data_IF_461137567849
#
_entry.id   IF_461137567849
#
_cell.length_a   1.000
_cell.length_b   1.000
_cell.length_c   1.000
_cell.angle_alpha   90.00
_cell.angle_beta   90.00
_cell.angle_gamma   90.00
#
_symmetry.space_group_name_H-M   'P 1'
#
loop_
_entity.id
_entity.type
_entity.pdbx_description
1 polymer ?
#
# COMPACT_ATOMS: atom_id res chain seq x y z
N UNK A 1 0.15 20.97 -3.50
CA UNK A 1 -0.87 20.80 -5.05
C UNK A 1 -0.72 19.54 -5.76
N UNK A 2 0.31 18.82 -6.09
CA UNK A 2 0.04 18.11 -7.18
C UNK A 2 -0.28 16.21 -6.69
N UNK A 3 0.46 16.63 -5.24
CA UNK A 3 0.64 15.16 -4.19
C UNK A 3 -0.99 14.90 -3.91
N UNK A 4 -0.76 16.00 -3.76
CA UNK A 4 -2.55 15.81 -2.87
C UNK A 4 -3.50 15.61 -3.83
N UNK A 5 -3.14 16.31 -5.27
CA UNK A 5 -4.24 15.62 -6.23
C UNK A 5 -4.28 14.74 -6.58
N UNK A 6 -3.30 13.50 -7.16
CA UNK A 6 -2.98 12.45 -6.92
C UNK A 6 -3.20 11.47 -6.45
N UNK A 7 -3.18 12.05 -4.39
CA UNK A 7 -3.90 11.22 -3.10
C UNK A 7 -5.21 11.00 -3.96
N UNK A 8 -6.32 12.18 -3.83
CA UNK A 8 -7.39 12.02 -4.34
C UNK A 8 -7.64 11.61 -5.18
N UNK A 9 -7.39 11.37 -6.86
CA UNK A 9 -7.47 10.98 -7.77
C UNK A 9 -7.46 9.23 -7.51
N UNK A 10 -6.36 9.11 -6.54
CA UNK A 10 -6.05 7.44 -6.36
C UNK A 10 -7.62 6.83 -5.44
N UNK A 11 -7.83 7.24 -4.38
CA UNK A 11 -9.12 7.77 -3.48
C UNK A 11 -10.33 7.50 -4.08
N UNK A 12 -10.85 8.64 -5.11
CA UNK A 12 -11.45 8.24 -6.02
C UNK A 12 -11.85 7.25 -7.61
N UNK A 13 -10.44 6.89 -7.66
CA UNK A 13 -10.64 5.66 -8.61
C UNK A 13 -10.81 4.37 -7.92
N UNK A 14 -10.46 3.88 -6.34
CA UNK A 14 -10.46 3.18 -5.71
C UNK A 14 -11.76 2.78 -5.08
N UNK A 15 -12.81 3.99 -5.20
CA UNK A 15 -13.95 3.70 -5.00
C UNK A 15 -14.63 3.15 -5.90
N UNK A 16 -14.13 3.54 -7.12
CA UNK A 16 -14.90 2.81 -8.52
C UNK A 16 -14.43 1.31 -8.65
N UNK A 17 -13.59 1.06 -8.99
CA UNK A 17 -12.91 -0.37 -9.13
C UNK A 17 -12.59 -1.42 -7.92
N UNK A 18 -13.00 -1.45 -6.91
CA UNK A 18 -12.81 -1.99 -5.46
C UNK A 18 -11.92 -1.16 -4.32
N UNK A 19 -12.10 -1.65 -3.28
CA UNK A 19 -10.94 -1.08 -2.42
C UNK A 19 -10.43 -2.34 -2.01
N UNK A 20 -9.88 -3.17 -2.73
CA UNK A 20 -9.03 -4.43 -1.97
C UNK A 20 -8.67 -4.98 -3.02
N UNK A 21 -7.46 -5.77 -3.24
CA UNK A 21 -6.47 -6.27 -4.16
C UNK A 21 -7.09 -7.82 -4.32
N UNK A 22 -7.98 -8.27 -3.75
CA UNK A 22 -8.57 -9.50 -3.85
C UNK A 22 -9.87 -9.76 -4.63
N UNK A 23 -10.17 -9.16 -5.63
CA UNK A 23 -11.32 -8.45 -6.77
C UNK A 23 -11.09 -10.60 -7.46
N UNK A 24 -12.31 -10.79 -7.77
CA UNK A 24 -12.44 -12.20 -8.25
C UNK A 24 -11.65 -11.38 -10.00
N UNK A 25 -12.88 -10.80 -10.19
CA UNK A 25 -12.53 -10.06 -11.53
C UNK A 25 -10.97 -8.71 -11.68
N UNK A 26 -10.15 -8.82 -11.07
CA UNK A 26 -9.73 -7.36 -11.19
C UNK A 26 -9.44 -6.47 -12.50
N UNK A 27 -9.25 -5.27 -12.05
CA UNK A 27 -8.82 -4.37 -13.13
C UNK A 27 -7.30 -4.19 -12.72
N UNK A 28 -6.48 -4.50 -14.37
CA UNK A 28 -4.94 -4.64 -14.18
C UNK A 28 -4.33 -3.67 -13.95
N UNK A 29 -4.90 -2.51 -14.21
CA UNK A 29 -4.66 -1.19 -14.47
C UNK A 29 -5.02 -0.83 -13.41
N UNK A 30 -6.36 -0.70 -13.24
CA UNK A 30 -6.82 0.55 -12.12
C UNK A 30 -7.56 0.31 -10.98
N UNK A 31 -7.41 -1.05 -10.63
CA UNK A 31 -7.67 -1.73 -9.56
C UNK A 31 -6.52 -1.21 -8.24
N UNK A 32 -7.00 -1.96 -7.06
CA UNK A 32 -5.85 -1.43 -5.88
C UNK A 32 -4.44 -2.67 -6.16
N UNK A 33 -3.39 -1.56 -6.35
CA UNK A 33 -2.79 -2.36 -6.42
C UNK A 33 -1.96 -2.76 -8.17
N UNK A 34 -3.00 -2.26 -8.71
CA UNK A 34 -2.32 -2.34 -10.17
C UNK A 34 -1.36 -1.58 -10.94
N UNK A 35 -1.58 -1.52 -12.05
CA UNK A 35 -0.30 -0.95 -13.10
C UNK A 35 -0.73 0.80 -12.32
N UNK A 36 -1.43 1.43 -12.74
CA UNK A 36 -1.90 3.04 -11.78
C UNK A 36 -1.37 3.33 -10.73
N UNK A 37 -1.43 2.17 -9.76
CA UNK A 37 -0.53 2.80 -8.97
C UNK A 37 0.94 2.79 -8.24
N UNK A 38 1.53 2.20 -9.72
CA UNK A 38 2.58 1.75 -10.02
C UNK A 38 3.41 3.48 -10.49
N UNK A 39 2.92 3.47 -11.51
CA UNK A 39 2.56 4.76 -12.22
C UNK A 39 2.37 6.11 -11.44
N UNK A 40 1.42 5.70 -10.43
CA UNK A 40 1.04 7.57 -9.65
C UNK A 40 2.03 7.56 -8.32
N UNK A 41 2.76 6.47 -8.01
CA UNK A 41 4.31 6.34 -7.48
C UNK A 41 5.51 6.86 -8.11
N UNK A 42 5.81 6.46 -9.22
CA UNK A 42 6.78 7.02 -10.60
C UNK A 42 6.23 8.68 -10.33
N UNK A 43 5.40 9.23 -10.70
CA UNK A 43 4.69 10.47 -11.22
C UNK A 43 5.00 11.72 -9.58
N UNK A 44 4.68 11.03 -8.64
CA UNK A 44 5.29 11.73 -7.28
C UNK A 44 6.38 11.79 -7.10
N UNK A 45 7.37 10.75 -7.40
CA UNK A 45 8.76 10.37 -7.01
C UNK A 45 9.24 11.52 -8.18
N UNK A 46 8.97 11.56 -9.57
CA UNK A 46 9.46 12.50 -10.47
C UNK A 46 9.60 13.69 -10.04
N UNK A 47 8.16 14.67 -9.11
CA UNK A 47 7.57 15.49 -9.18
C UNK A 47 8.24 15.81 -8.29
N UNK A 48 8.27 15.41 -6.84
CA UNK A 48 8.90 15.70 -5.54
C UNK A 48 10.03 15.59 -5.13
N UNK A 49 11.04 14.15 -6.05
CA UNK A 49 12.57 14.16 -5.78
C UNK A 49 13.00 14.21 -7.16
N UNK A 50 12.70 14.62 -8.12
CA UNK A 50 13.54 15.37 -9.59
C UNK A 50 14.05 14.08 -10.22
N UNK A 51 13.63 12.98 -9.65
CA UNK A 51 14.06 11.49 -9.99
C UNK A 51 13.48 10.79 -11.89
N UNK A 52 14.35 10.69 -12.51
CA UNK A 52 13.90 10.08 -14.23
C UNK A 52 13.56 8.86 -13.84
N UNK A 53 13.72 8.04 -13.24
CA UNK A 53 13.36 6.89 -13.24
C UNK A 53 13.17 5.82 -11.78
N UNK A 54 12.22 5.05 -12.02
CA UNK A 54 11.80 4.20 -10.63
C UNK A 54 13.20 4.33 -9.49
N UNK A 55 14.37 3.89 -10.03
CA UNK A 55 15.56 3.29 -9.11
C UNK A 55 15.97 4.42 -8.47
N UNK A 56 15.29 5.98 -8.92
CA UNK A 56 15.58 6.81 -8.05
C UNK A 56 14.72 6.85 -6.63
N UNK A 57 13.92 5.96 -6.38
CA UNK A 57 13.30 5.72 -5.21
C UNK A 57 14.34 4.76 -4.32
N UNK A 58 15.21 3.98 -4.79
CA UNK A 58 16.32 3.58 -4.34
C UNK A 58 17.41 4.36 -3.85
N UNK A 59 17.81 5.22 -4.71
CA UNK A 59 18.97 5.83 -4.72
C UNK A 59 18.58 7.61 -3.61
N UNK A 60 17.49 7.93 -3.50
CA UNK A 60 17.13 8.42 -2.91
C UNK A 60 16.69 8.14 -1.19
N UNK A 61 16.81 6.66 -1.24
CA UNK A 61 16.59 5.57 0.27
C UNK A 61 14.91 5.80 0.34
N UNK A 62 14.08 6.01 -0.74
CA UNK A 62 12.59 5.81 -0.65
C UNK A 62 12.27 4.60 -0.39
N UNK A 63 12.71 3.18 -1.00
CA UNK A 63 12.71 1.78 -1.14
C UNK A 63 13.90 1.63 -1.01
N UNK A 64 13.96 -0.02 -0.37
CA UNK A 64 15.51 -0.47 0.18
C UNK A 64 15.93 -1.33 -1.53
N UNK A 65 16.71 -1.73 -1.81
CA UNK A 65 17.23 -2.48 -3.08
C UNK A 65 15.95 -3.73 -3.33
N UNK A 66 15.71 -4.56 -2.04
CA UNK A 66 15.30 -5.74 -2.35
C UNK A 66 13.74 -5.08 -2.61
N UNK A 67 13.31 -4.16 -1.61
CA UNK A 67 11.62 -3.51 -2.09
C UNK A 67 11.71 -3.08 -3.58
N UNK A 68 12.38 -2.39 -4.06
CA UNK A 68 12.52 -1.83 -5.25
C UNK A 68 12.95 -2.79 -6.72
N UNK A 69 13.36 -3.88 -6.49
CA UNK A 69 13.67 -5.57 -7.32
C UNK A 69 12.08 -5.90 -6.81
N UNK A 70 11.79 -6.12 -5.84
CA UNK A 70 10.50 -6.61 -6.14
C UNK A 70 9.25 -5.92 -6.76
N UNK A 71 9.25 -4.38 -6.42
CA UNK A 71 8.31 -3.68 -6.73
C UNK A 71 8.62 -3.54 -8.54
N UNK A 72 9.77 -3.55 -9.02
CA UNK A 72 10.02 -3.49 -10.73
C UNK A 72 9.42 -5.31 -11.16
N UNK A 73 9.48 -6.27 -10.04
CA UNK A 73 9.31 -7.55 -10.97
C UNK A 73 7.36 -7.32 -10.77
N UNK A 74 6.95 -6.96 -9.51
CA UNK A 74 5.51 -7.04 -9.66
C UNK A 74 5.14 -5.94 -10.80
N UNK A 75 5.57 -5.18 -11.62
CA UNK A 75 5.27 -3.72 -12.14
C UNK A 75 5.36 -5.13 -14.09
N UNK A 76 6.26 -5.34 -13.93
CA UNK A 76 6.58 -6.17 -15.06
C UNK A 76 5.68 -7.63 -15.50
N UNK A 77 5.54 -8.30 -14.31
CA UNK A 77 4.50 -9.20 -13.88
C UNK A 77 2.76 -8.52 -14.48
N UNK A 78 2.52 -7.65 -13.64
CA UNK A 78 0.78 -7.12 -14.11
C UNK A 78 1.27 -6.85 -15.70
N UNK A 79 2.12 -5.91 -16.10
CA UNK A 79 2.23 -5.36 -17.90
C UNK A 79 2.15 -7.28 -18.68
N UNK A 80 2.88 -7.30 -18.15
CA UNK A 80 2.73 -8.95 -19.12
C UNK A 80 1.53 -9.66 -18.91
N UNK A 81 0.72 -9.76 -17.94
CA UNK A 81 -0.39 -10.17 -17.82
C UNK A 81 -1.55 -9.46 -18.52
N UNK A 82 -1.53 -8.07 -18.21
CA UNK A 82 -2.28 -6.79 -19.29
C UNK A 82 -1.81 -7.05 -20.91
N UNK A 83 -1.00 -7.33 -20.93
CA UNK A 83 -0.23 -7.23 -22.88
C UNK A 83 -1.28 -8.52 -23.34
N UNK A 84 -0.98 -9.60 -22.91
CA UNK A 84 -1.84 -11.46 -22.82
C UNK A 84 -3.46 -10.95 -23.18
N UNK A 85 -4.06 -9.85 -21.83
CA UNK A 85 -4.95 -9.71 -22.10
C UNK A 85 -5.69 -9.02 -23.02
N UNK A 86 -5.31 -7.83 -23.41
CA UNK A 86 -4.86 -7.17 -24.72
C UNK A 86 -4.46 -7.97 -26.09
N UNK A 87 -3.73 -8.43 -26.40
CA UNK A 87 -3.71 -9.52 -27.31
C UNK A 87 -4.83 -10.21 -27.68
N UNK A 88 -5.28 -10.83 -26.85
CA UNK A 88 -6.97 -11.55 -27.13
C UNK A 88 -7.95 -10.86 -27.10
N UNK A 89 -7.95 -9.80 -26.55
CA UNK A 89 -9.29 -9.04 -26.00
C UNK A 89 -9.46 -8.32 -27.53
N UNK A 90 -11.05 -8.75 -28.00
CA UNK A 90 -12.02 -8.11 -29.29
C UNK A 90 -11.72 -6.48 -28.85
N UNK A 91 -11.83 -5.88 -27.76
CA UNK A 91 -11.65 -4.49 -27.21
C UNK A 91 -11.00 -4.01 -26.71
N UNK A 92 -10.22 -3.24 -26.09
CA UNK A 92 -9.11 -2.79 -25.26
C UNK A 92 -10.50 -2.58 -23.42
N UNK A 93 -9.62 -3.65 -22.98
CA UNK A 93 -10.19 -3.94 -21.67
C UNK A 93 -8.63 -4.10 -20.53
N UNK A 94 -9.07 -4.25 -19.27
CA UNK A 94 -8.11 -4.13 -18.21
C UNK A 94 -8.89 -5.03 -17.37
N UNK A 95 -9.97 -5.20 -17.61
CA UNK A 95 -10.57 -6.22 -16.32
C UNK A 95 -10.22 -7.73 -16.95
N UNK A 96 -9.59 -8.42 -16.12
CA UNK A 96 -9.66 -9.86 -16.08
C UNK A 96 -10.31 -10.77 -15.43
N UNK A 97 -11.22 -11.11 -16.34
CA UNK A 97 -12.55 -11.99 -15.85
C UNK A 97 -12.07 -13.02 -16.08
N UNK A 98 -13.00 -13.75 -14.90
CA UNK A 98 -13.18 -15.14 -14.83
C UNK A 98 -13.17 -16.11 -16.42
N UNK A 99 -13.92 -15.69 -17.48
CA UNK A 99 -13.56 -16.27 -18.54
C UNK A 99 -12.39 -16.28 -19.25
N UNK A 100 -11.38 -15.13 -19.05
CA UNK A 100 -10.10 -14.46 -19.24
C UNK A 100 -8.82 -15.50 -18.77
N UNK A 101 -9.07 -15.09 -17.48
CA UNK A 101 -8.39 -15.88 -16.66
C UNK A 101 -7.45 -17.49 -17.33
N UNK A 102 -8.34 -18.22 -16.95
CA UNK A 102 -7.54 -19.63 -17.85
C UNK A 102 -6.51 -19.54 -18.64
N UNK A 103 -7.05 -18.74 -19.78
CA UNK A 103 -6.39 -18.22 -21.41
C UNK A 103 -5.37 -17.47 -21.01
N UNK A 104 -5.09 -16.39 -19.97
CA UNK A 104 -3.90 -16.01 -19.59
C UNK A 104 -3.06 -16.51 -18.90
N UNK A 105 -3.38 -17.24 -17.94
CA UNK A 105 -2.34 -18.07 -17.18
C UNK A 105 -1.71 -19.45 -18.04
N UNK A 106 -2.64 -19.75 -18.70
CA UNK A 106 -1.53 -20.67 -20.12
C UNK A 106 -0.48 -19.78 -20.75
N UNK A 107 -0.73 -18.92 -21.08
CA UNK A 107 -0.09 -18.40 -22.39
C UNK A 107 1.30 -17.51 -21.00
N UNK A 108 1.00 -17.59 -19.94
CA UNK A 108 1.86 -16.55 -18.91
C UNK A 108 2.83 -18.00 -18.44
N UNK A 109 3.03 -18.83 -19.11
CA UNK A 109 3.65 -20.19 -18.58
C UNK A 109 3.25 -21.14 -17.58
N UNK A 110 1.78 -21.09 -17.06
CA UNK A 110 1.53 -21.79 -16.23
C UNK A 110 0.67 -23.06 -16.79
N UNK A 111 1.25 -24.15 -16.47
CA UNK A 111 1.30 -25.39 -17.18
C UNK A 111 0.33 -26.31 -16.19
N UNK A 112 -0.25 -26.56 -14.66
CA UNK A 112 -1.03 -27.46 -14.42
C UNK A 112 -2.46 -27.65 -15.59
N UNK A 113 -2.01 -28.97 -15.46
CA UNK A 113 -3.15 -30.14 -16.64
C UNK A 113 -4.93 -29.62 -16.04
N UNK A 114 -5.08 -29.39 -14.97
CA UNK A 114 -6.42 -29.20 -13.55
C UNK A 114 -6.15 -27.68 -13.92
N UNK A 115 -7.46 -27.59 -14.71
CA UNK A 115 -7.74 -25.86 -15.29
C UNK A 115 -8.15 -24.67 -13.95
N UNK A 116 -8.74 -25.19 -13.06
CA UNK A 116 -8.70 -25.07 -11.64
C UNK A 116 -7.39 -24.66 -10.78
N UNK A 117 -6.72 -25.45 -10.86
CA UNK A 117 -5.36 -25.38 -9.79
C UNK A 117 -4.91 -24.66 -10.91
N UNK A 118 -4.37 -24.22 -12.45
CA UNK A 118 -4.18 -23.19 -13.02
C UNK A 118 -4.16 -22.07 -13.15
N UNK A 119 -5.69 -21.81 -12.52
CA UNK A 119 -6.15 -20.72 -12.14
C UNK A 119 -5.77 -20.45 -11.23
N UNK A 120 -5.71 -21.00 -10.15
CA UNK A 120 -5.69 -20.54 -8.56
C UNK A 120 -4.29 -20.41 -8.34
N UNK A 121 -3.13 -20.68 -9.23
CA UNK A 121 -1.77 -20.62 -9.37
C UNK A 121 -1.48 -19.21 -9.86
N UNK A 122 -1.93 -19.34 -10.78
CA UNK A 122 -1.86 -17.94 -11.54
C UNK A 122 -2.26 -16.32 -10.84
N UNK A 123 -3.08 -16.63 -10.05
CA UNK A 123 -4.25 -15.59 -9.01
C UNK A 123 -3.48 -15.28 -8.14
N UNK A 124 -3.09 -16.46 -7.80
CA UNK A 124 -1.78 -16.76 -6.41
C UNK A 124 -1.23 -15.39 -7.18
N UNK A 125 -0.46 -15.61 -7.36
CA UNK A 125 0.55 -15.09 -8.14
C UNK A 125 0.20 -13.42 -8.19
N UNK A 126 -0.90 -13.47 -9.03
CA UNK A 126 -1.40 -11.87 -9.40
C UNK A 126 -1.71 -11.09 -8.54
N UNK A 127 -2.84 -11.77 -7.13
CA UNK A 127 -2.49 -11.06 -5.95
C UNK A 127 -1.21 -10.72 -5.38
N UNK A 128 -0.12 -11.78 -4.75
CA UNK A 128 1.18 -11.20 -4.61
C UNK A 128 1.77 -10.20 -5.05
N UNK A 129 1.27 -10.07 -6.47
CA UNK A 129 2.58 -8.67 -7.38
C UNK A 129 1.26 -7.56 -7.05
N UNK A 130 0.09 -7.44 -7.04
CA UNK A 130 -0.84 -6.72 -6.75
C UNK A 130 -0.51 -5.69 -5.17
N UNK A 131 -0.50 -7.10 -4.70
CA UNK A 131 0.08 -6.96 -2.75
C UNK A 131 0.71 -5.68 -3.03
N UNK A 132 2.03 -6.14 -3.52
CA UNK A 132 3.18 -6.16 -3.50
C UNK A 132 3.64 -4.85 -3.94
N UNK A 133 3.03 -3.76 -4.91
CA UNK A 133 2.91 -2.72 -5.55
C UNK A 133 1.69 -1.37 -4.73
N UNK A 134 0.82 -2.51 -3.75
CA UNK A 134 -0.20 -1.49 -3.30
C UNK A 134 0.61 -0.99 -1.70
N UNK A 135 1.56 -2.18 -1.21
CA UNK A 135 2.01 -2.23 0.08
C UNK A 135 3.31 -1.17 -0.36
N UNK A 136 4.26 -1.22 -1.23
CA UNK A 136 5.55 -0.34 -1.72
C UNK A 136 4.88 0.66 -1.83
N UNK A 137 3.96 1.35 -2.76
CA UNK A 137 3.17 2.53 -3.07
C UNK A 137 2.84 3.64 -1.46
N UNK A 138 1.90 2.93 -0.93
CA UNK A 138 1.97 3.37 0.27
C UNK A 138 3.04 3.82 1.04
N UNK A 139 4.15 2.81 1.48
CA UNK A 139 5.52 3.11 1.88
C UNK A 139 5.90 4.76 1.31
N UNK A 140 5.70 4.65 -0.22
CA UNK A 140 6.71 5.71 -0.65
C UNK A 140 5.59 6.89 -0.01
N UNK A 141 4.59 6.74 -0.78
CA UNK A 141 3.70 7.81 -0.07
C UNK A 141 3.97 8.37 1.36
N UNK A 142 3.50 7.59 2.35
CA UNK A 142 4.12 7.93 4.01
C UNK A 142 5.58 8.46 3.98
N UNK A 143 6.30 8.01 3.45
CA UNK A 143 7.66 8.41 3.04
C UNK A 143 7.75 10.11 2.80
N UNK A 144 7.12 9.89 1.81
CA UNK A 144 6.74 11.61 1.13
C UNK A 144 6.30 12.12 1.71
N UNK A 145 4.83 11.88 2.47
CA UNK A 145 3.78 13.00 3.43
C UNK A 145 4.90 13.41 4.55
N UNK A 146 5.48 12.39 5.48
CA UNK A 146 6.61 12.93 6.02
C UNK A 146 7.84 13.81 5.83
N UNK A 147 8.38 13.76 4.93
CA UNK A 147 9.57 14.29 4.42
C UNK A 147 9.09 15.40 3.54
N UNK A 148 7.23 15.65 3.86
CA UNK A 148 6.45 17.26 3.24
C UNK A 148 6.65 18.07 4.48
N UNK A 149 7.10 18.17 5.43
CA UNK A 149 7.08 19.34 6.39
C UNK A 149 8.28 20.23 6.06
N UNK A 150 7.46 21.42 5.59
CA UNK A 150 9.07 22.38 4.90
C UNK A 150 9.86 22.37 6.24
N UNK A 151 10.43 22.79 4.97
CA UNK A 151 11.82 23.10 6.13
C UNK A 151 12.30 24.57 6.19
N UNK A 152 11.46 24.71 7.42
CA UNK A 152 11.81 25.66 8.29
C UNK A 152 12.92 25.50 9.07
N UNK A 153 13.62 26.16 8.56
CA UNK A 153 14.77 26.63 9.46
C UNK A 153 14.06 26.68 10.52
N UNK A 154 14.05 25.58 11.44
CA UNK A 154 13.49 25.32 13.09
C UNK A 154 14.83 26.34 13.53
N UNK A 155 14.73 27.25 14.00
CA UNK A 155 14.86 27.61 15.72
C UNK A 155 14.98 26.64 16.53
N UNK A 156 15.74 25.82 16.92
CA UNK A 156 15.79 24.77 17.73
C UNK A 156 15.39 25.39 19.36
N UNK A 157 15.01 25.80 19.00
CA UNK A 157 14.17 26.66 20.80
C UNK A 157 13.08 26.67 20.90
N UNK A 158 12.59 26.98 19.37
CA UNK A 158 11.04 26.75 19.09
C UNK A 158 10.77 25.37 18.83
N UNK A 159 11.33 24.39 18.15
CA UNK A 159 10.78 23.31 17.73
C UNK A 159 10.76 22.57 18.78
N UNK A 160 11.42 23.10 19.76
CA UNK A 160 11.41 21.80 21.45
C UNK A 160 10.57 22.54 22.12
N UNK A 161 10.52 23.63 22.09
CA UNK A 161 9.16 24.62 22.98
C UNK A 161 7.92 23.96 22.30
N UNK A 162 7.45 24.11 21.02
CA UNK A 162 6.18 23.06 20.05
C UNK A 162 6.19 21.87 20.57
N UNK A 163 7.17 21.73 20.53
CA UNK A 163 7.21 20.06 21.12
C UNK A 163 6.76 19.47 22.22
N UNK A 164 7.55 19.44 22.90
CA UNK A 164 6.70 19.90 24.48
C UNK A 164 5.55 20.11 24.89
N UNK A 165 5.57 21.54 24.29
CA UNK A 165 3.98 22.10 24.24
C UNK A 165 2.64 20.98 23.64
N UNK A 166 2.70 20.67 22.43
CA UNK A 166 2.18 19.63 21.39
C UNK A 166 1.86 18.14 22.43
N UNK A 167 3.34 17.97 23.22
CA UNK A 167 3.15 16.85 24.28
C UNK A 167 2.37 16.73 25.42
N UNK A 168 2.37 17.77 25.64
CA UNK A 168 1.82 18.62 26.88
C UNK A 168 0.00 18.35 27.24
N UNK A 169 -0.28 18.45 25.60
CA UNK A 169 -1.80 18.40 25.17
C UNK A 169 -2.95 17.16 24.83
N UNK A 170 -1.85 16.07 24.62
CA UNK A 170 -2.46 14.74 24.68
C UNK A 170 -2.65 14.48 26.03
N UNK A 171 -3.60 14.41 26.16
CA UNK A 171 -4.06 13.35 27.66
C UNK A 171 -4.17 12.11 27.03
N UNK A 172 -2.95 11.41 27.50
CA UNK A 172 -3.05 9.92 27.77
C UNK A 172 -4.03 9.21 28.27
N UNK A 173 -4.54 8.40 27.78
CA UNK A 173 -5.74 7.82 28.22
C UNK A 173 -5.26 5.99 28.81
N UNK A 174 -5.15 5.53 29.77
CA UNK A 174 -4.64 4.25 29.95
C UNK A 174 -6.12 3.42 29.93
N UNK A 175 -6.40 2.49 29.79
CA UNK A 175 -7.45 1.38 28.96
C UNK A 175 -6.95 0.01 28.76
N UNK A 176 -7.19 -0.63 29.38
CA UNK A 176 -6.93 -2.21 29.72
C UNK A 176 -5.56 -2.32 29.29
N UNK A 177 -4.39 -1.64 29.61
CA UNK A 177 -3.23 -2.32 29.54
C UNK A 177 -2.64 -1.36 27.96
N UNK A 178 -3.19 -0.62 27.76
CA UNK A 178 -3.16 0.05 26.09
C UNK A 178 -2.63 1.80 27.00
N UNK A 179 -1.88 2.32 26.23
CA UNK A 179 -2.05 3.88 26.08
C UNK A 179 -2.41 4.29 24.25
N UNK A 180 -3.63 5.26 24.69
CA UNK A 180 -4.08 5.54 23.74
C UNK A 180 -3.95 7.10 24.03
N UNK A 181 -3.38 7.49 23.04
CA UNK A 181 -2.70 8.80 22.16
C UNK A 181 -3.21 9.34 21.05
N UNK A 182 -4.27 10.43 21.14
CA UNK A 182 -5.19 10.93 20.10
C UNK A 182 -5.93 10.09 19.21
N UNK A 183 -5.42 9.44 18.33
CA UNK A 183 -5.96 8.56 17.54
C UNK A 183 -4.91 6.93 17.19
N UNK A 184 -4.03 6.90 18.35
CA UNK A 184 -2.89 5.91 18.28
C UNK A 184 -3.27 5.03 19.29
N UNK A 185 -3.59 3.82 19.47
CA UNK A 185 -2.99 2.88 20.37
C UNK A 185 -1.84 1.63 20.48
N UNK A 186 -1.23 2.06 21.25
CA UNK A 186 -0.52 1.25 21.76
C UNK A 186 0.02 0.69 23.08
N UNK A 187 0.75 -0.14 23.86
CA UNK A 187 1.22 -1.14 24.81
C UNK A 187 2.64 -0.37 25.18
N UNK A 188 2.08 -0.66 26.59
CA UNK A 188 3.61 0.16 27.75
C UNK A 188 4.35 -1.35 27.41
N UNK A 189 4.27 -2.31 27.75
CA UNK A 189 4.98 -3.69 27.33
C UNK A 189 4.56 -4.72 26.60
N UNK A 190 5.57 -5.41 26.08
CA UNK A 190 5.57 -6.23 24.91
C UNK A 190 4.73 -7.93 25.86
N UNK A 191 4.84 -7.40 27.31
CA UNK A 191 4.29 -8.78 27.76
C UNK A 191 3.05 -8.79 28.50
N UNK A 192 2.11 -7.40 28.01
CA UNK A 192 0.56 -7.74 27.81
C UNK A 192 0.03 -8.82 27.32
N UNK A 193 0.13 -9.00 26.34
CA UNK A 193 -0.50 -10.42 25.94
C UNK A 193 -0.39 -11.17 26.25
N UNK A 194 0.88 -11.67 27.07
CA UNK A 194 1.02 -12.91 27.68
C UNK A 194 0.94 -12.82 28.88
N UNK A 195 0.58 -11.90 29.61
CA UNK A 195 -0.54 -11.85 30.91
C UNK A 195 -1.82 -12.08 30.56
N UNK A 196 -2.31 -11.83 29.59
CA UNK A 196 -3.80 -12.14 29.12
C UNK A 196 -4.00 -12.02 27.62
N UNK A 197 -3.97 -13.39 27.37
CA UNK A 197 -4.17 -12.87 25.28
C UNK A 197 -5.02 -12.78 24.93
N UNK A 198 -6.36 -12.63 25.72
CA UNK A 198 -7.54 -11.88 25.26
C UNK A 198 -7.45 -10.33 25.12
N UNK A 199 -6.62 -10.34 25.88
CA UNK A 199 -6.46 -8.81 25.33
C UNK A 199 -5.76 -8.20 23.47
N UNK A 200 -5.70 -9.40 22.91
CA UNK A 200 -4.71 -9.51 21.49
C UNK A 200 -6.64 -9.08 20.23
N UNK A 201 -7.30 -9.74 21.32
CA UNK A 201 -9.49 -9.47 20.64
C UNK A 201 -9.38 -7.96 21.18
N UNK A 202 -8.93 -7.94 22.48
CA UNK A 202 -9.47 -6.53 23.00
C UNK A 202 -9.12 -5.25 22.56
N UNK A 203 -7.91 -5.08 21.86
CA UNK A 203 -7.00 -4.33 21.31
C UNK A 203 -7.89 -3.86 19.67
N UNK A 204 -8.04 -4.63 18.92
CA UNK A 204 -8.84 -5.09 17.85
C UNK A 204 -10.26 -3.94 17.69
N UNK A 205 -10.76 -4.40 18.79
CA UNK A 205 -12.35 -3.74 19.39
C UNK A 205 -12.32 -2.72 19.83
N UNK A 206 -10.88 -2.03 20.80
CA UNK A 206 -11.40 -0.57 21.13
C UNK A 206 -10.75 0.25 19.89
N UNK A 207 -9.47 -0.54 18.73
CA UNK A 207 -9.11 0.09 17.30
C UNK A 207 -10.55 0.69 16.60
N UNK A 208 -11.78 -0.69 16.55
CA UNK A 208 -12.85 -0.15 16.02
C UNK A 208 -13.84 0.77 16.20
N UNK A 209 -13.84 0.19 17.65
CA UNK A 209 -14.85 1.53 18.60
C UNK A 209 -14.49 3.00 18.35
N UNK A 210 -13.29 2.91 18.40
CA UNK A 210 -13.14 4.46 18.67
C UNK A 210 -12.05 5.43 17.45
N UNK A 211 -12.15 4.38 16.35
CA UNK A 211 -11.38 4.44 15.65
C UNK A 211 -9.74 4.90 15.30
N UNK A 212 -9.17 3.83 16.11
CA UNK A 212 -7.90 4.13 16.31
C UNK A 212 -6.88 3.16 15.29
N UNK A 213 -5.26 3.85 15.29
CA UNK A 213 -4.78 3.09 14.43
C UNK A 213 -3.54 2.29 15.62
N UNK A 214 -3.29 1.30 15.30
CA UNK A 214 -1.73 1.01 15.77
C UNK A 214 -0.67 1.11 15.91
N UNK A 215 0.23 1.74 17.01
CA UNK A 215 1.48 2.28 16.77
C UNK A 215 2.04 0.92 17.29
N UNK A 216 3.13 1.32 15.84
CA UNK A 216 4.06 -0.44 16.46
C UNK A 216 5.24 0.20 16.29
#
# INVERSE_FOLDING_TARGET
AYIQQRLKDQRDRRSRYGDTVFMQEPDIKNGVGGLRDYHNTFWMARVRLNVDSIDGLGEQNYLRSSELSAFKAAYDFLLRARNELHFRSKRPTDLLSLETQPKIAYRLGYRERNLLKRVEEFMRDYYRHAETINRLSKTVESRMALNSKPNQRANPLKSMKDFLMARRKERIKHVDGFLIRGREISFETRQIFSEDPNRLLRVFRHMQQNGLELDI
#
